data_IF_636077237023
#
_entry.id   IF_636077237023
#
_cell.length_a   1.000
_cell.length_b   1.000
_cell.length_c   1.000
_cell.angle_alpha   90.00
_cell.angle_beta   90.00
_cell.angle_gamma   90.00
#
_symmetry.space_group_name_H-M   'P 1'
#
loop_
_entity.id
_entity.type
_entity.pdbx_description
1 polymer ?
2 non-polymer ?
3 non-polymer ?
4 non-polymer ?
5 non-polymer ?
6 non-polymer ?
7 water ?
#
# COMPACT_ATOMS: atom_id res chain seq x y z
N UNK A 7 17.49 20.75 13.08
CA UNK A 7 17.04 19.41 12.58
C UNK A 7 16.88 18.44 13.75
N UNK A 8 16.40 17.22 13.48
CA UNK A 8 16.20 16.24 14.54
C UNK A 8 17.32 15.22 14.72
N UNK A 9 17.21 14.41 15.78
CA UNK A 9 18.21 13.39 16.13
C UNK A 9 18.53 12.38 15.03
N UNK A 10 17.50 11.69 14.53
CA UNK A 10 17.69 10.69 13.50
C UNK A 10 17.84 11.30 12.11
N UNK A 11 18.27 10.47 11.15
CA UNK A 11 18.50 10.93 9.78
C UNK A 11 17.21 11.08 9.00
N UNK A 12 16.33 11.93 9.50
CA UNK A 12 15.04 12.15 8.89
C UNK A 12 14.72 13.61 8.69
N UNK A 13 13.73 13.87 7.85
CA UNK A 13 13.28 15.23 7.60
C UNK A 13 11.95 15.33 8.32
N UNK A 14 11.79 16.36 9.15
CA UNK A 14 10.56 16.54 9.90
C UNK A 14 9.48 17.08 8.97
N UNK A 15 8.24 17.11 9.44
CA UNK A 15 7.14 17.63 8.65
C UNK A 15 7.44 19.08 8.32
N UNK A 16 8.01 19.78 9.30
CA UNK A 16 8.38 21.17 9.15
C UNK A 16 9.30 21.27 7.93
N UNK A 17 10.38 20.50 7.96
CA UNK A 17 11.36 20.48 6.89
C UNK A 17 10.77 20.21 5.51
N UNK A 18 10.00 19.12 5.37
CA UNK A 18 9.45 18.83 4.06
C UNK A 18 8.52 19.97 3.60
N UNK A 19 7.80 20.59 4.53
CA UNK A 19 6.91 21.71 4.19
C UNK A 19 7.68 22.96 3.77
N UNK A 20 8.92 23.10 4.24
CA UNK A 20 9.75 24.25 3.91
C UNK A 20 10.52 24.04 2.61
N UNK A 21 10.37 22.85 2.02
CA UNK A 21 11.05 22.56 0.77
C UNK A 21 12.50 22.15 0.97
N UNK A 22 12.83 21.72 2.18
CA UNK A 22 14.19 21.30 2.50
C UNK A 22 14.46 19.85 2.09
N UNK A 23 13.39 19.08 1.95
CA UNK A 23 13.52 17.69 1.53
C UNK A 23 13.35 17.68 0.02
N UNK A 24 14.35 18.18 -0.69
CA UNK A 24 14.30 18.22 -2.14
C UNK A 24 15.69 18.37 -2.74
N UNK A 25 15.77 18.16 -4.05
CA UNK A 25 17.01 18.29 -4.79
C UNK A 25 17.25 19.80 -4.91
N UNK A 26 18.44 20.27 -4.52
CA UNK A 26 18.74 21.70 -4.56
C UNK A 26 18.54 22.42 -5.88
N UNK A 27 18.61 21.71 -6.99
CA UNK A 27 18.48 22.36 -8.27
C UNK A 27 17.20 23.19 -8.37
N UNK A 28 16.13 22.75 -7.70
CA UNK A 28 14.86 23.49 -7.77
C UNK A 28 14.98 24.90 -7.21
N UNK A 29 15.38 25.03 -5.95
CA UNK A 29 15.50 26.36 -5.37
C UNK A 29 16.51 27.22 -6.12
N UNK A 30 17.62 26.62 -6.54
CA UNK A 30 18.63 27.39 -7.28
C UNK A 30 18.10 27.82 -8.63
N UNK A 31 17.26 27.01 -9.24
CA UNK A 31 16.67 27.33 -10.55
C UNK A 31 15.61 28.40 -10.40
N UNK A 32 14.80 28.27 -9.35
CA UNK A 32 13.75 29.25 -9.10
C UNK A 32 14.40 30.58 -8.79
N UNK A 33 15.51 30.51 -8.05
CA UNK A 33 16.24 31.72 -7.68
C UNK A 33 16.75 32.43 -8.94
N UNK A 34 17.27 31.65 -9.89
CA UNK A 34 17.80 32.19 -11.13
C UNK A 34 16.73 32.86 -11.99
N UNK A 35 15.54 32.27 -12.03
CA UNK A 35 14.42 32.79 -12.82
C UNK A 35 14.02 34.23 -12.43
N UNK A 36 14.21 34.59 -11.17
CA UNK A 36 13.88 35.93 -10.74
C UNK A 36 12.45 36.40 -10.99
N UNK A 37 12.31 37.65 -11.42
CA UNK A 37 10.99 38.23 -11.67
C UNK A 37 10.19 37.49 -12.74
N UNK A 38 10.86 36.67 -13.54
CA UNK A 38 10.14 35.92 -14.58
C UNK A 38 9.15 35.01 -13.87
N UNK A 39 9.40 34.74 -12.60
CA UNK A 39 8.54 33.87 -11.80
C UNK A 39 7.09 34.32 -11.85
N UNK A 40 6.89 35.63 -11.89
CA UNK A 40 5.55 36.20 -11.92
C UNK A 40 4.84 35.97 -13.27
N UNK A 41 5.59 35.56 -14.28
CA UNK A 41 5.00 35.35 -15.60
C UNK A 41 5.07 33.90 -16.09
N UNK A 42 5.29 32.96 -15.17
CA UNK A 42 5.40 31.57 -15.54
C UNK A 42 4.40 30.69 -14.81
N UNK A 43 3.24 30.51 -15.43
CA UNK A 43 2.21 29.65 -14.86
C UNK A 43 2.32 28.34 -15.61
N UNK A 44 2.23 27.24 -14.89
CA UNK A 44 2.35 25.94 -15.54
C UNK A 44 1.36 24.92 -15.01
N UNK A 45 1.39 23.77 -15.66
CA UNK A 45 0.57 22.63 -15.29
C UNK A 45 1.51 21.43 -15.45
N UNK A 46 1.70 20.69 -14.37
CA UNK A 46 2.59 19.53 -14.39
C UNK A 46 1.77 18.28 -14.10
N UNK A 47 2.08 17.19 -14.78
CA UNK A 47 1.35 15.94 -14.57
C UNK A 47 2.30 14.80 -14.21
N UNK A 48 1.89 13.98 -13.25
CA UNK A 48 2.69 12.84 -12.81
C UNK A 48 2.21 11.62 -13.56
N UNK A 49 3.14 10.95 -14.22
CA UNK A 49 2.86 9.74 -14.99
C UNK A 49 3.86 8.66 -14.57
N UNK A 50 3.50 7.41 -14.78
CA UNK A 50 4.38 6.32 -14.41
C UNK A 50 5.39 6.03 -15.53
N UNK A 51 6.67 6.21 -15.25
CA UNK A 51 7.68 5.86 -16.25
C UNK A 51 7.85 4.39 -15.93
N UNK A 52 7.87 4.14 -14.62
CA UNK A 52 8.04 2.82 -14.02
C UNK A 52 7.51 1.57 -14.67
N UNK A 53 7.32 0.50 -13.88
CA UNK A 53 6.83 -0.78 -14.38
C UNK A 53 5.56 -0.56 -15.18
N UNK A 54 5.54 -1.04 -16.41
CA UNK A 54 4.37 -0.87 -17.24
C UNK A 54 3.69 -2.21 -17.48
N UNK A 55 4.26 -3.26 -16.93
CA UNK A 55 3.73 -4.60 -17.11
C UNK A 55 2.85 -5.11 -15.95
N UNK A 56 2.30 -4.17 -15.18
CA UNK A 56 1.44 -4.52 -14.04
C UNK A 56 0.44 -3.39 -13.80
N UNK A 57 -0.67 -3.69 -13.13
CA UNK A 57 -1.60 -2.62 -12.81
C UNK A 57 -1.05 -1.96 -11.56
N UNK A 58 -1.72 -0.91 -11.08
CA UNK A 58 -1.26 -0.21 -9.90
C UNK A 58 -2.40 0.20 -8.98
N UNK A 59 -2.17 0.13 -7.68
CA UNK A 59 -3.16 0.53 -6.69
C UNK A 59 -2.64 1.88 -6.18
N UNK A 60 -3.13 2.96 -6.78
CA UNK A 60 -2.68 4.31 -6.43
C UNK A 60 -2.83 4.62 -4.94
N UNK A 61 -1.76 5.14 -4.35
CA UNK A 61 -1.78 5.45 -2.94
C UNK A 61 -0.70 6.50 -2.58
N UNK A 62 -0.99 7.34 -1.59
CA UNK A 62 -0.06 8.36 -1.18
C UNK A 62 -0.53 9.78 -1.46
N UNK A 63 -1.72 9.89 -2.05
CA UNK A 63 -2.30 11.20 -2.40
C UNK A 63 -2.55 12.07 -1.17
N UNK A 64 -3.01 11.45 -0.08
CA UNK A 64 -3.30 12.16 1.15
C UNK A 64 -2.11 13.00 1.60
N UNK A 65 -0.92 12.43 1.46
CA UNK A 65 0.31 13.10 1.85
C UNK A 65 0.55 14.31 0.95
N UNK A 66 0.25 14.15 -0.33
CA UNK A 66 0.41 15.21 -1.31
C UNK A 66 -0.48 16.41 -0.99
N UNK A 67 -1.72 16.15 -0.60
CA UNK A 67 -2.65 17.23 -0.26
C UNK A 67 -2.22 17.98 0.99
N UNK A 68 -1.70 17.25 1.98
CA UNK A 68 -1.24 17.87 3.22
C UNK A 68 -0.14 18.90 2.93
N UNK A 69 0.66 18.63 1.91
CA UNK A 69 1.77 19.50 1.56
C UNK A 69 1.40 20.72 0.72
N UNK A 70 0.51 20.54 -0.25
CA UNK A 70 0.13 21.64 -1.14
C UNK A 70 -1.01 22.50 -0.64
N UNK A 71 -1.72 22.01 0.39
CA UNK A 71 -2.82 22.77 0.95
C UNK A 71 -2.27 24.11 1.45
N UNK A 72 -2.94 25.21 1.10
CA UNK A 72 -2.48 26.51 1.53
C UNK A 72 -1.73 27.30 0.47
N UNK A 73 -1.29 26.62 -0.58
CA UNK A 73 -0.59 27.26 -1.69
C UNK A 73 -1.63 27.58 -2.77
N UNK A 74 -1.40 28.62 -3.55
CA UNK A 74 -2.36 28.98 -4.58
C UNK A 74 -2.18 28.12 -5.83
N UNK A 75 -2.62 26.86 -5.73
CA UNK A 75 -2.53 25.94 -6.84
C UNK A 75 -3.76 25.06 -6.90
N UNK A 76 -4.13 24.65 -8.11
CA UNK A 76 -5.26 23.76 -8.31
C UNK A 76 -4.64 22.36 -8.41
N UNK A 77 -5.33 21.36 -7.87
CA UNK A 77 -4.80 20.01 -7.92
C UNK A 77 -5.85 19.00 -8.34
N UNK A 78 -5.48 18.18 -9.32
CA UNK A 78 -6.37 17.13 -9.79
C UNK A 78 -5.63 15.82 -9.58
N UNK A 79 -6.38 14.77 -9.25
CA UNK A 79 -5.78 13.48 -9.03
C UNK A 79 -6.78 12.34 -9.11
N UNK A 80 -6.26 11.13 -9.25
CA UNK A 80 -7.08 9.93 -9.28
C UNK A 80 -7.17 9.57 -7.81
N UNK A 81 -8.37 9.22 -7.32
CA UNK A 81 -8.52 8.86 -5.90
C UNK A 81 -7.64 7.69 -5.46
N UNK A 82 -7.23 7.72 -4.20
CA UNK A 82 -6.45 6.64 -3.65
C UNK A 82 -7.28 5.35 -3.71
N UNK A 83 -6.62 4.21 -3.86
CA UNK A 83 -7.34 2.97 -3.92
C UNK A 83 -7.88 2.62 -5.30
N UNK A 84 -7.74 3.53 -6.26
CA UNK A 84 -8.19 3.25 -7.63
C UNK A 84 -7.15 2.27 -8.18
N UNK A 85 -7.61 1.23 -8.86
CA UNK A 85 -6.68 0.26 -9.43
C UNK A 85 -6.79 0.29 -10.94
N UNK A 86 -5.66 0.47 -11.63
CA UNK A 86 -5.63 0.54 -13.09
C UNK A 86 -4.23 0.34 -13.66
N UNK A 87 -4.14 0.22 -14.98
CA UNK A 87 -2.85 0.06 -15.63
C UNK A 87 -2.25 1.43 -15.91
N UNK A 88 -0.91 1.54 -15.86
CA UNK A 88 -0.19 2.80 -16.10
C UNK A 88 -0.38 3.37 -17.51
N UNK A 89 -0.79 2.53 -18.46
CA UNK A 89 -1.03 2.97 -19.85
C UNK A 89 -2.49 2.67 -20.17
N UNK A 90 -3.14 3.52 -20.96
CA UNK A 90 -4.55 3.31 -21.30
C UNK A 90 -4.76 2.25 -22.38
N UNK A 91 -6.02 2.04 -22.75
CA UNK A 91 -6.38 1.05 -23.76
C UNK A 91 -5.62 1.19 -25.06
N UNK A 92 -5.12 2.40 -25.33
CA UNK A 92 -4.36 2.68 -26.54
C UNK A 92 -2.88 2.93 -26.27
N UNK A 93 -2.40 2.49 -25.13
CA UNK A 93 -0.99 2.66 -24.79
C UNK A 93 -0.53 4.06 -24.40
N UNK A 94 -1.46 4.95 -24.07
CA UNK A 94 -1.07 6.31 -23.68
C UNK A 94 -0.81 6.38 -22.18
N UNK A 95 0.25 7.11 -21.78
CA UNK A 95 0.59 7.25 -20.36
C UNK A 95 -0.53 7.96 -19.59
N UNK A 96 -0.94 7.36 -18.49
CA UNK A 96 -2.01 7.91 -17.66
C UNK A 96 -1.50 8.88 -16.59
N UNK A 97 -2.08 10.09 -16.52
CA UNK A 97 -1.65 11.06 -15.51
C UNK A 97 -2.43 10.81 -14.22
N UNK A 98 -1.73 10.69 -13.10
CA UNK A 98 -2.39 10.44 -11.83
C UNK A 98 -2.66 11.71 -11.05
N UNK A 99 -1.87 12.75 -11.31
CA UNK A 99 -2.09 14.02 -10.64
C UNK A 99 -1.70 15.18 -11.56
N UNK A 100 -2.38 16.30 -11.41
CA UNK A 100 -2.04 17.49 -12.18
C UNK A 100 -2.02 18.65 -11.20
N UNK A 101 -0.96 19.46 -11.27
CA UNK A 101 -0.84 20.61 -10.40
C UNK A 101 -0.77 21.86 -11.27
N UNK A 102 -1.56 22.88 -10.92
CA UNK A 102 -1.58 24.13 -11.69
C UNK A 102 -1.27 25.33 -10.79
N UNK A 103 -0.43 26.23 -11.29
CA UNK A 103 -0.06 27.42 -10.53
C UNK A 103 1.27 28.00 -10.99
N UNK A 104 1.78 29.00 -10.27
CA UNK A 104 3.06 29.61 -10.63
C UNK A 104 4.15 28.59 -10.33
N UNK A 105 4.94 28.24 -11.33
CA UNK A 105 6.01 27.28 -11.16
C UNK A 105 6.83 27.51 -9.90
N UNK A 106 7.33 28.72 -9.72
CA UNK A 106 8.16 29.05 -8.56
C UNK A 106 7.46 28.87 -7.22
N UNK A 107 6.14 28.76 -7.24
CA UNK A 107 5.39 28.60 -6.01
C UNK A 107 5.42 27.19 -5.44
N UNK A 108 5.55 26.17 -6.31
CA UNK A 108 5.55 24.79 -5.84
C UNK A 108 6.60 23.89 -6.49
N UNK A 109 7.38 24.47 -7.41
CA UNK A 109 8.40 23.69 -8.10
C UNK A 109 9.30 22.87 -7.20
N UNK A 110 9.64 23.41 -6.03
CA UNK A 110 10.55 22.73 -5.11
C UNK A 110 9.95 21.48 -4.48
N UNK A 111 8.63 21.36 -4.51
CA UNK A 111 7.94 20.21 -3.92
C UNK A 111 7.89 18.98 -4.82
N UNK A 112 8.47 19.07 -6.01
CA UNK A 112 8.46 17.95 -6.95
C UNK A 112 9.06 16.69 -6.31
N UNK A 113 10.20 16.86 -5.64
CA UNK A 113 10.89 15.75 -4.99
C UNK A 113 9.97 15.02 -4.00
N UNK A 114 9.37 15.78 -3.08
CA UNK A 114 8.47 15.24 -2.08
C UNK A 114 7.18 14.66 -2.68
N UNK A 115 6.62 15.35 -3.67
CA UNK A 115 5.40 14.88 -4.31
C UNK A 115 5.60 13.48 -4.91
N UNK A 116 6.69 13.31 -5.65
CA UNK A 116 6.98 12.01 -6.23
C UNK A 116 7.21 11.01 -5.11
N UNK A 117 7.99 11.42 -4.11
CA UNK A 117 8.28 10.54 -2.99
C UNK A 117 7.04 9.99 -2.31
N UNK A 118 6.02 10.84 -2.16
CA UNK A 118 4.78 10.42 -1.53
C UNK A 118 4.01 9.34 -2.30
N UNK A 119 4.05 9.39 -3.62
CA UNK A 119 3.30 8.40 -4.40
C UNK A 119 4.05 7.20 -4.94
N UNK A 120 5.37 7.33 -5.15
CA UNK A 120 6.18 6.23 -5.67
C UNK A 120 6.26 5.01 -4.74
N UNK A 121 6.80 5.20 -3.56
CA UNK A 121 6.95 4.10 -2.62
C UNK A 121 5.60 3.59 -2.07
N UNK A 122 4.74 4.49 -1.62
CA UNK A 122 3.45 4.09 -1.10
C UNK A 122 2.70 3.21 -2.11
N UNK A 123 2.61 3.66 -3.36
CA UNK A 123 1.91 2.92 -4.40
C UNK A 123 2.45 1.51 -4.65
N UNK A 124 3.77 1.36 -4.63
CA UNK A 124 4.36 0.05 -4.82
C UNK A 124 3.88 -0.87 -3.70
N UNK A 125 3.80 -0.33 -2.48
CA UNK A 125 3.36 -1.08 -1.31
C UNK A 125 1.89 -1.50 -1.39
N UNK A 126 1.01 -0.55 -1.68
CA UNK A 126 -0.41 -0.88 -1.78
C UNK A 126 -0.69 -1.84 -2.94
N UNK A 127 0.01 -1.66 -4.05
CA UNK A 127 -0.16 -2.54 -5.20
C UNK A 127 0.24 -3.98 -4.87
N UNK A 128 1.38 -4.14 -4.20
CA UNK A 128 1.85 -5.47 -3.81
C UNK A 128 0.89 -6.14 -2.83
N UNK A 129 0.31 -5.34 -1.92
CA UNK A 129 -0.64 -5.85 -0.94
C UNK A 129 -1.89 -6.35 -1.65
N UNK A 130 -2.27 -5.69 -2.74
CA UNK A 130 -3.45 -6.11 -3.48
C UNK A 130 -3.18 -7.45 -4.17
N UNK A 131 -1.95 -7.66 -4.63
CA UNK A 131 -1.58 -8.92 -5.28
C UNK A 131 -1.76 -10.01 -4.22
N UNK A 132 -1.28 -9.74 -3.01
CA UNK A 132 -1.39 -10.68 -1.91
C UNK A 132 -2.87 -10.89 -1.56
N UNK A 133 -3.66 -9.82 -1.63
CA UNK A 133 -5.09 -9.90 -1.31
C UNK A 133 -5.78 -10.95 -2.20
N UNK A 134 -5.47 -10.91 -3.49
CA UNK A 134 -6.03 -11.87 -4.45
C UNK A 134 -5.64 -13.30 -4.10
N UNK A 135 -4.38 -13.49 -3.70
CA UNK A 135 -3.89 -14.82 -3.37
C UNK A 135 -4.47 -15.37 -2.06
N UNK A 136 -4.68 -14.49 -1.08
CA UNK A 136 -5.21 -14.91 0.22
C UNK A 136 -6.70 -15.24 0.16
N UNK A 137 -7.37 -14.75 -0.88
CA UNK A 137 -8.79 -15.02 -1.02
C UNK A 137 -9.59 -14.61 0.21
N UNK A 138 -10.33 -15.56 0.79
CA UNK A 138 -11.14 -15.25 1.97
C UNK A 138 -10.39 -15.48 3.28
N UNK A 139 -9.09 -15.75 3.19
CA UNK A 139 -8.29 -15.92 4.39
C UNK A 139 -7.62 -14.58 4.66
N UNK A 140 -7.58 -14.16 5.94
CA UNK A 140 -6.96 -12.89 6.28
C UNK A 140 -5.44 -12.92 6.28
N UNK A 141 -4.84 -11.77 6.01
CA UNK A 141 -3.38 -11.64 6.07
C UNK A 141 -3.08 -10.29 6.72
N UNK A 142 -1.93 -10.17 7.36
CA UNK A 142 -1.58 -8.93 8.05
C UNK A 142 -0.22 -8.39 7.66
N UNK A 143 -0.10 -7.07 7.68
CA UNK A 143 1.15 -6.40 7.35
C UNK A 143 2.10 -6.51 8.55
N UNK A 144 3.19 -7.24 8.38
CA UNK A 144 4.16 -7.44 9.47
C UNK A 144 5.56 -6.93 9.14
N UNK A 145 5.75 -6.26 8.01
CA UNK A 145 7.10 -5.85 7.64
C UNK A 145 7.72 -4.49 7.92
N UNK A 146 7.14 -3.63 8.75
CA UNK A 146 7.76 -2.32 8.98
C UNK A 146 9.20 -2.40 9.53
N UNK A 147 9.54 -3.54 10.11
CA UNK A 147 10.87 -3.76 10.67
C UNK A 147 11.97 -3.84 9.60
N UNK A 148 11.59 -4.04 8.35
CA UNK A 148 12.57 -4.15 7.28
C UNK A 148 12.90 -2.78 6.69
N UNK A 149 12.11 -1.78 7.06
CA UNK A 149 12.33 -0.42 6.56
C UNK A 149 12.55 0.56 7.71
N UNK A 150 13.10 1.72 7.37
CA UNK A 150 13.37 2.75 8.37
C UNK A 150 12.10 3.06 9.18
N UNK A 151 12.18 2.99 10.51
CA UNK A 151 11.03 3.24 11.40
C UNK A 151 10.28 4.55 11.15
N UNK A 152 10.96 5.58 10.66
CA UNK A 152 10.28 6.86 10.42
C UNK A 152 9.08 6.75 9.50
N UNK A 153 9.13 5.85 8.51
CA UNK A 153 8.01 5.69 7.58
C UNK A 153 7.14 4.49 7.93
N UNK A 154 7.27 4.06 9.17
CA UNK A 154 6.52 2.94 9.71
C UNK A 154 5.00 3.06 9.48
N UNK A 155 4.42 4.23 9.80
CA UNK A 155 2.97 4.36 9.60
C UNK A 155 2.45 4.34 8.16
N UNK A 156 3.14 5.01 7.23
CA UNK A 156 2.68 5.02 5.85
C UNK A 156 2.72 3.63 5.24
N UNK A 157 3.70 2.82 5.64
CA UNK A 157 3.80 1.47 5.08
C UNK A 157 2.58 0.63 5.47
N UNK A 158 2.26 0.62 6.75
CA UNK A 158 1.10 -0.14 7.22
C UNK A 158 -0.19 0.41 6.64
N UNK A 159 -0.25 1.73 6.46
CA UNK A 159 -1.45 2.35 5.90
C UNK A 159 -1.70 1.85 4.47
N UNK A 160 -0.67 1.90 3.62
CA UNK A 160 -0.81 1.45 2.23
C UNK A 160 -1.04 -0.06 2.13
N UNK A 161 -0.44 -0.81 3.05
CA UNK A 161 -0.62 -2.25 3.05
C UNK A 161 -2.08 -2.55 3.36
N UNK A 162 -2.64 -1.80 4.31
CA UNK A 162 -4.04 -1.97 4.70
C UNK A 162 -4.95 -1.59 3.53
N UNK A 163 -4.73 -0.42 2.96
CA UNK A 163 -5.54 0.06 1.84
C UNK A 163 -5.47 -0.93 0.68
N UNK A 164 -4.31 -1.56 0.50
CA UNK A 164 -4.14 -2.53 -0.57
C UNK A 164 -4.84 -3.86 -0.35
N UNK A 165 -5.30 -4.11 0.88
CA UNK A 165 -6.00 -5.37 1.14
C UNK A 165 -5.74 -6.02 2.48
N UNK A 166 -4.69 -5.62 3.19
CA UNK A 166 -4.37 -6.20 4.49
C UNK A 166 -5.54 -6.05 5.46
N UNK A 167 -5.81 -7.10 6.23
CA UNK A 167 -6.90 -7.10 7.21
C UNK A 167 -6.47 -6.43 8.49
N UNK A 168 -5.19 -6.56 8.80
CA UNK A 168 -4.65 -5.98 10.00
C UNK A 168 -3.21 -5.55 9.81
N UNK A 169 -2.69 -4.88 10.83
CA UNK A 169 -1.34 -4.34 10.80
C UNK A 169 -0.69 -4.48 12.17
N UNK A 170 0.63 -4.64 12.20
CA UNK A 170 1.36 -4.81 13.46
C UNK A 170 1.91 -3.53 14.09
N UNK A 171 2.21 -2.52 13.27
CA UNK A 171 2.75 -1.28 13.80
C UNK A 171 1.77 -0.48 14.63
N UNK A 172 2.23 0.05 15.77
CA UNK A 172 1.38 0.84 16.63
C UNK A 172 0.87 2.10 15.94
N UNK A 173 1.80 2.90 15.41
CA UNK A 173 1.41 4.13 14.73
C UNK A 173 0.62 3.88 13.45
N UNK A 174 0.92 2.77 12.78
CA UNK A 174 0.21 2.45 11.55
C UNK A 174 -1.23 2.13 11.90
N UNK A 175 -1.40 1.37 12.99
CA UNK A 175 -2.73 0.98 13.47
C UNK A 175 -3.52 2.22 13.85
N UNK A 176 -2.89 3.11 14.62
CA UNK A 176 -3.54 4.34 15.05
C UNK A 176 -4.02 5.12 13.82
N UNK A 177 -3.14 5.25 12.83
CA UNK A 177 -3.42 5.99 11.61
C UNK A 177 -4.61 5.44 10.80
N UNK A 178 -4.77 4.12 10.77
CA UNK A 178 -5.89 3.52 10.03
C UNK A 178 -7.10 3.32 10.94
N UNK A 179 -6.92 3.66 12.22
CA UNK A 179 -7.96 3.54 13.23
C UNK A 179 -8.40 2.11 13.48
N UNK A 180 -7.43 1.25 13.75
CA UNK A 180 -7.66 -0.16 14.02
C UNK A 180 -6.72 -0.56 15.15
N UNK A 181 -7.06 -1.65 15.85
CA UNK A 181 -6.21 -2.15 16.93
C UNK A 181 -5.04 -2.86 16.28
N UNK A 182 -3.82 -2.65 16.81
CA UNK A 182 -2.65 -3.32 16.23
C UNK A 182 -2.86 -4.81 16.39
N UNK A 183 -2.14 -5.59 15.59
CA UNK A 183 -2.23 -7.04 15.64
C UNK A 183 -0.90 -7.62 16.11
N UNK A 184 -0.95 -8.68 16.91
CA UNK A 184 0.29 -9.26 17.38
C UNK A 184 0.18 -10.60 18.09
N UNK A 185 1.13 -11.47 17.82
CA UNK A 185 1.19 -12.78 18.45
C UNK A 185 2.46 -12.86 19.30
N UNK A 186 2.51 -13.85 20.17
CA UNK A 186 3.68 -14.03 21.02
C UNK A 186 4.92 -14.19 20.14
N UNK A 187 6.07 -13.69 20.60
CA UNK A 187 7.33 -13.79 19.86
C UNK A 187 8.16 -15.00 20.24
N UNK A 188 9.14 -15.34 19.40
CA UNK A 188 10.00 -16.48 19.69
C UNK A 188 10.71 -16.20 21.01
N UNK A 189 11.08 -14.94 21.24
CA UNK A 189 11.79 -14.51 22.43
C UNK A 189 11.13 -15.03 23.70
N UNK A 190 9.80 -15.02 23.73
CA UNK A 190 9.08 -15.49 24.92
C UNK A 190 9.35 -16.95 25.21
N UNK A 191 9.36 -17.80 24.18
CA UNK A 191 9.63 -19.22 24.39
C UNK A 191 11.08 -19.47 24.76
N UNK A 192 11.98 -18.64 24.24
CA UNK A 192 13.40 -18.79 24.54
C UNK A 192 13.68 -18.42 26.00
N UNK A 193 12.97 -17.41 26.49
CA UNK A 193 13.17 -16.97 27.86
C UNK A 193 12.43 -17.80 28.91
N UNK A 194 11.17 -18.15 28.64
CA UNK A 194 10.39 -18.92 29.60
C UNK A 194 10.07 -20.38 29.25
N UNK A 195 10.42 -20.81 28.04
CA UNK A 195 10.11 -22.17 27.63
C UNK A 195 8.75 -22.18 26.94
N UNK A 196 8.51 -23.17 26.08
CA UNK A 196 7.26 -23.28 25.35
C UNK A 196 6.01 -23.36 26.21
N UNK A 197 6.00 -24.29 27.15
CA UNK A 197 4.86 -24.47 28.04
C UNK A 197 4.45 -23.21 28.76
N UNK A 198 5.41 -22.54 29.39
CA UNK A 198 5.09 -21.31 30.11
C UNK A 198 4.72 -20.20 29.14
N UNK A 199 5.40 -20.17 27.99
CA UNK A 199 5.12 -19.13 27.01
C UNK A 199 3.68 -19.26 26.50
N UNK A 200 3.29 -20.50 26.20
CA UNK A 200 1.95 -20.73 25.71
C UNK A 200 0.92 -20.44 26.80
N UNK A 201 1.19 -20.87 28.02
CA UNK A 201 0.26 -20.61 29.13
C UNK A 201 0.06 -19.11 29.30
N UNK A 202 1.15 -18.36 29.30
CA UNK A 202 1.09 -16.91 29.47
C UNK A 202 0.29 -16.28 28.33
N UNK A 203 0.52 -16.75 27.11
CA UNK A 203 -0.16 -16.23 25.93
C UNK A 203 -1.68 -16.44 26.05
N UNK A 204 -2.08 -17.66 26.39
CA UNK A 204 -3.50 -17.96 26.54
C UNK A 204 -4.16 -17.16 27.65
N UNK A 205 -3.44 -16.93 28.74
CA UNK A 205 -3.99 -16.18 29.87
C UNK A 205 -4.14 -14.70 29.54
N UNK A 206 -3.27 -14.19 28.67
CA UNK A 206 -3.33 -12.79 28.29
C UNK A 206 -4.04 -12.54 26.96
N UNK A 207 -5.07 -13.35 26.70
CA UNK A 207 -5.87 -13.23 25.49
C UNK A 207 -7.30 -13.71 25.75
N UNK A 208 -8.25 -12.76 25.74
CA UNK A 208 -9.64 -13.10 25.99
C UNK A 208 -10.50 -12.76 24.78
N UNK A 209 -11.67 -13.40 24.68
CA UNK A 209 -12.58 -13.17 23.55
C UNK A 209 -12.59 -11.71 23.09
N UNK A 210 -12.70 -11.54 21.78
CA UNK A 210 -12.67 -10.21 21.19
C UNK A 210 -11.44 -10.25 20.31
N UNK A 211 -10.59 -11.22 20.63
CA UNK A 211 -9.35 -11.49 19.91
C UNK A 211 -9.14 -13.00 19.95
N UNK A 212 -8.50 -13.54 18.91
CA UNK A 212 -8.25 -14.98 18.83
C UNK A 212 -6.93 -15.37 19.47
N UNK A 213 -6.85 -16.60 19.96
CA UNK A 213 -5.63 -17.11 20.59
C UNK A 213 -4.71 -17.65 19.49
N UNK A 214 -3.41 -17.38 19.63
CA UNK A 214 -2.43 -17.85 18.67
C UNK A 214 -1.16 -18.28 19.38
N UNK A 215 -0.75 -19.52 19.14
CA UNK A 215 0.46 -20.06 19.76
C UNK A 215 1.58 -20.25 18.72
N UNK A 216 2.74 -19.65 18.98
CA UNK A 216 3.90 -19.76 18.10
C UNK A 216 4.51 -21.11 18.48
N UNK A 217 4.65 -22.01 17.51
CA UNK A 217 5.15 -23.35 17.84
C UNK A 217 6.51 -23.82 17.32
N UNK A 218 7.17 -23.03 16.48
CA UNK A 218 8.45 -23.46 15.91
C UNK A 218 9.75 -23.12 16.65
N UNK A 219 9.65 -22.58 17.86
CA UNK A 219 10.85 -22.22 18.61
C UNK A 219 11.82 -23.36 18.93
N UNK A 220 11.29 -24.48 19.44
CA UNK A 220 12.13 -25.61 19.85
C UNK A 220 11.86 -26.96 19.20
N UNK A 221 10.59 -27.33 19.13
CA UNK A 221 10.18 -28.63 18.59
C UNK A 221 9.96 -28.69 17.09
N UNK A 222 9.65 -29.89 16.62
CA UNK A 222 9.32 -30.11 15.22
C UNK A 222 7.84 -29.67 15.21
N UNK A 223 7.46 -28.84 14.25
CA UNK A 223 6.08 -28.35 14.18
C UNK A 223 5.01 -29.42 14.40
N UNK A 224 5.25 -30.61 13.85
CA UNK A 224 4.30 -31.71 13.96
C UNK A 224 4.06 -32.13 15.40
N UNK A 225 5.13 -32.35 16.15
CA UNK A 225 4.97 -32.76 17.53
C UNK A 225 4.57 -31.62 18.46
N UNK A 226 4.83 -30.39 18.03
CA UNK A 226 4.44 -29.23 18.83
C UNK A 226 2.92 -29.17 18.72
N UNK A 227 2.41 -29.44 17.54
CA UNK A 227 0.97 -29.42 17.27
C UNK A 227 0.23 -30.50 18.07
N UNK A 228 0.81 -31.71 18.15
CA UNK A 228 0.19 -32.79 18.91
C UNK A 228 0.19 -32.44 20.40
N UNK A 229 1.32 -31.94 20.89
CA UNK A 229 1.45 -31.59 22.29
C UNK A 229 0.44 -30.52 22.68
N UNK A 230 0.32 -29.47 21.88
CA UNK A 230 -0.62 -28.39 22.15
C UNK A 230 -2.04 -28.89 22.10
N UNK A 231 -2.31 -29.82 21.19
CA UNK A 231 -3.63 -30.39 21.04
C UNK A 231 -4.07 -31.08 22.33
N UNK A 232 -3.17 -31.83 22.95
CA UNK A 232 -3.54 -32.54 24.16
C UNK A 232 -3.09 -31.86 25.45
N UNK A 233 -2.89 -30.55 25.40
CA UNK A 233 -2.48 -29.81 26.59
C UNK A 233 -3.42 -28.65 26.88
N UNK A 234 -3.90 -27.98 25.83
CA UNK A 234 -4.81 -26.86 25.98
C UNK A 234 -6.08 -27.15 25.19
N UNK A 235 -7.05 -26.25 25.29
CA UNK A 235 -8.30 -26.41 24.55
C UNK A 235 -8.75 -25.10 23.90
N UNK A 236 -8.56 -23.99 24.60
CA UNK A 236 -8.95 -22.70 24.06
C UNK A 236 -7.87 -22.10 23.16
N UNK A 237 -7.53 -22.81 22.09
CA UNK A 237 -6.52 -22.33 21.16
C UNK A 237 -7.14 -22.26 19.77
N UNK A 238 -7.24 -21.05 19.24
CA UNK A 238 -7.84 -20.83 17.93
C UNK A 238 -6.88 -21.06 16.78
N UNK A 239 -5.65 -20.61 16.94
CA UNK A 239 -4.64 -20.77 15.89
C UNK A 239 -3.30 -21.26 16.39
N UNK A 240 -2.57 -21.87 15.46
CA UNK A 240 -1.23 -22.39 15.67
C UNK A 240 -0.45 -21.63 14.59
N UNK A 241 0.62 -20.95 14.97
CA UNK A 241 1.39 -20.19 13.99
C UNK A 241 2.75 -20.80 13.70
N UNK A 242 3.06 -20.95 12.42
CA UNK A 242 4.34 -21.51 11.99
C UNK A 242 5.16 -20.45 11.23
N UNK A 243 6.24 -20.03 11.86
CA UNK A 243 7.16 -19.05 11.30
C UNK A 243 8.44 -19.85 11.02
N UNK A 244 8.24 -21.13 10.69
CA UNK A 244 9.32 -22.07 10.42
C UNK A 244 10.56 -21.54 9.71
N UNK A 245 11.74 -21.71 10.35
CA UNK A 245 13.03 -21.28 9.81
C UNK A 245 13.27 -21.76 8.39
N UNK A 246 13.90 -20.92 7.60
CA UNK A 246 14.19 -21.23 6.21
C UNK A 246 14.88 -22.59 6.01
N UNK A 247 15.92 -22.85 6.81
CA UNK A 247 16.67 -24.09 6.69
C UNK A 247 15.88 -25.34 7.12
N UNK A 248 14.73 -25.12 7.76
CA UNK A 248 13.90 -26.23 8.23
C UNK A 248 12.69 -26.38 7.33
N UNK A 249 12.58 -25.47 6.36
CA UNK A 249 11.44 -25.45 5.45
C UNK A 249 11.71 -26.17 4.12
N UNK A 250 11.83 -27.50 4.18
CA UNK A 250 12.06 -28.30 2.98
C UNK A 250 10.86 -28.26 2.05
N UNK A 251 9.69 -28.52 2.60
CA UNK A 251 8.45 -28.47 1.83
C UNK A 251 7.40 -28.04 2.83
N UNK A 252 7.21 -26.73 2.92
CA UNK A 252 6.26 -26.14 3.86
C UNK A 252 4.83 -26.64 3.63
N UNK A 253 4.47 -26.87 2.38
CA UNK A 253 3.14 -27.35 2.04
C UNK A 253 2.87 -28.73 2.64
N UNK A 254 3.80 -29.66 2.43
CA UNK A 254 3.63 -31.02 2.94
C UNK A 254 3.64 -31.03 4.48
N UNK A 255 4.50 -30.19 5.08
CA UNK A 255 4.59 -30.11 6.53
C UNK A 255 3.25 -29.67 7.11
N UNK A 256 2.59 -28.74 6.42
CA UNK A 256 1.31 -28.23 6.87
C UNK A 256 0.20 -29.27 6.74
N UNK A 257 0.23 -30.07 5.68
CA UNK A 257 -0.77 -31.12 5.52
C UNK A 257 -0.55 -32.14 6.64
N UNK A 258 0.70 -32.50 6.86
CA UNK A 258 1.07 -33.44 7.92
C UNK A 258 0.51 -32.96 9.28
N UNK A 259 0.81 -31.71 9.62
CA UNK A 259 0.32 -31.16 10.88
C UNK A 259 -1.22 -31.18 10.96
N UNK A 260 -1.88 -30.78 9.87
CA UNK A 260 -3.33 -30.75 9.81
C UNK A 260 -3.97 -32.12 9.99
N UNK A 261 -3.33 -33.16 9.43
CA UNK A 261 -3.82 -34.52 9.54
C UNK A 261 -3.74 -35.01 10.99
N UNK A 262 -2.58 -34.81 11.60
CA UNK A 262 -2.32 -35.22 12.98
C UNK A 262 -3.29 -34.55 13.95
N UNK A 263 -3.62 -33.28 13.70
CA UNK A 263 -4.56 -32.57 14.55
C UNK A 263 -5.99 -33.13 14.37
N UNK A 264 -6.39 -33.38 13.14
CA UNK A 264 -7.71 -33.90 12.88
C UNK A 264 -7.84 -35.32 13.45
N UNK A 265 -6.73 -36.06 13.44
CA UNK A 265 -6.73 -37.42 13.95
C UNK A 265 -7.11 -37.44 15.43
N UNK A 266 -6.70 -36.41 16.18
CA UNK A 266 -7.00 -36.32 17.61
C UNK A 266 -8.23 -35.45 17.82
N UNK A 267 -9.04 -35.32 16.78
CA UNK A 267 -10.24 -34.51 16.88
C UNK A 267 -10.03 -33.05 17.23
N UNK A 268 -8.95 -32.44 16.76
CA UNK A 268 -8.69 -31.04 17.05
C UNK A 268 -8.55 -30.20 15.78
N UNK A 269 -9.32 -30.55 14.76
CA UNK A 269 -9.26 -29.81 13.51
C UNK A 269 -9.82 -28.40 13.71
N UNK A 270 -10.23 -28.09 14.94
CA UNK A 270 -10.75 -26.77 15.27
C UNK A 270 -9.58 -25.77 15.34
N UNK A 271 -8.37 -26.30 15.55
CA UNK A 271 -7.15 -25.50 15.62
C UNK A 271 -6.79 -25.09 14.19
N UNK A 272 -6.89 -23.81 13.87
CA UNK A 272 -6.56 -23.34 12.53
C UNK A 272 -5.07 -23.10 12.39
N UNK A 273 -4.60 -23.03 11.15
CA UNK A 273 -3.18 -22.81 10.91
C UNK A 273 -2.83 -21.48 10.25
N UNK A 274 -1.87 -20.80 10.87
CA UNK A 274 -1.38 -19.52 10.38
C UNK A 274 0.10 -19.68 10.03
N UNK A 275 0.50 -19.08 8.92
CA UNK A 275 1.89 -19.13 8.48
C UNK A 275 2.46 -17.73 8.26
N UNK A 276 3.78 -17.62 8.39
CA UNK A 276 4.49 -16.36 8.19
C UNK A 276 5.96 -16.63 7.90
N UNK A 277 6.63 -15.65 7.30
CA UNK A 277 8.05 -15.81 6.99
C UNK A 277 8.31 -15.98 5.50
N UNK A 278 8.90 -14.95 4.90
CA UNK A 278 9.22 -14.99 3.48
C UNK A 278 8.05 -15.33 2.58
N UNK A 279 6.89 -14.74 2.85
CA UNK A 279 5.70 -15.02 2.05
C UNK A 279 5.48 -14.03 0.90
N UNK A 280 4.91 -14.55 -0.18
CA UNK A 280 4.62 -13.86 -1.44
C UNK A 280 3.16 -14.11 -1.83
N UNK A 281 2.73 -13.52 -2.96
CA UNK A 281 1.38 -13.74 -3.46
C UNK A 281 1.41 -15.22 -3.86
N UNK A 282 2.54 -15.62 -4.43
CA UNK A 282 2.77 -16.99 -4.88
C UNK A 282 2.76 -17.96 -3.69
N UNK A 283 3.52 -17.63 -2.65
CA UNK A 283 3.60 -18.45 -1.46
C UNK A 283 2.25 -18.59 -0.76
N UNK A 284 1.59 -17.45 -0.56
CA UNK A 284 0.29 -17.42 0.09
C UNK A 284 -0.68 -18.38 -0.58
N UNK A 285 -0.78 -18.28 -1.91
CA UNK A 285 -1.67 -19.13 -2.68
C UNK A 285 -1.41 -20.61 -2.45
N UNK A 286 -0.15 -21.02 -2.55
CA UNK A 286 0.20 -22.43 -2.36
C UNK A 286 -0.11 -22.92 -0.95
N UNK A 287 0.33 -22.17 0.05
CA UNK A 287 0.11 -22.57 1.44
C UNK A 287 -1.36 -22.60 1.81
N UNK A 288 -2.16 -21.69 1.26
CA UNK A 288 -3.58 -21.71 1.56
C UNK A 288 -4.23 -22.93 0.90
N UNK A 289 -3.74 -23.30 -0.28
CA UNK A 289 -4.28 -24.48 -0.95
C UNK A 289 -3.90 -25.72 -0.14
N UNK A 290 -2.89 -25.56 0.71
CA UNK A 290 -2.42 -26.64 1.56
C UNK A 290 -3.11 -26.65 2.92
N UNK A 291 -3.90 -25.61 3.19
CA UNK A 291 -4.62 -25.56 4.46
C UNK A 291 -4.40 -24.35 5.37
N UNK A 292 -3.43 -23.49 5.06
CA UNK A 292 -3.19 -22.32 5.90
C UNK A 292 -4.38 -21.37 5.78
N UNK A 293 -4.88 -20.87 6.92
CA UNK A 293 -6.04 -19.97 6.92
C UNK A 293 -5.79 -18.55 7.42
N UNK A 294 -4.53 -18.21 7.63
CA UNK A 294 -4.17 -16.88 8.09
C UNK A 294 -2.71 -16.65 7.71
N UNK A 295 -2.37 -15.44 7.29
CA UNK A 295 -1.00 -15.16 6.88
C UNK A 295 -0.39 -13.87 7.42
N UNK A 296 0.88 -13.95 7.78
CA UNK A 296 1.63 -12.79 8.25
C UNK A 296 2.56 -12.44 7.09
N UNK A 297 2.39 -11.27 6.51
CA UNK A 297 3.21 -10.86 5.37
C UNK A 297 3.97 -9.57 5.64
N UNK A 298 5.29 -9.66 5.58
CA UNK A 298 6.12 -8.48 5.86
C UNK A 298 6.97 -7.93 4.73
N UNK A 299 8.22 -8.38 4.67
CA UNK A 299 9.19 -7.92 3.69
C UNK A 299 8.74 -7.74 2.25
N UNK A 300 8.06 -8.73 1.69
CA UNK A 300 7.64 -8.63 0.30
C UNK A 300 6.75 -7.40 0.06
N UNK A 301 5.98 -7.01 1.07
CA UNK A 301 5.12 -5.85 0.94
C UNK A 301 5.81 -4.54 1.36
N UNK A 302 6.47 -4.52 2.51
CA UNK A 302 7.13 -3.30 2.98
C UNK A 302 8.29 -2.86 2.10
N UNK A 303 8.93 -3.80 1.42
CA UNK A 303 10.07 -3.50 0.53
C UNK A 303 9.64 -3.46 -0.93
N UNK A 304 8.34 -3.46 -1.17
CA UNK A 304 7.86 -3.44 -2.54
C UNK A 304 8.58 -2.31 -3.28
N UNK A 305 9.09 -2.63 -4.47
CA UNK A 305 9.79 -1.68 -5.30
C UNK A 305 8.85 -0.51 -5.57
N UNK A 306 9.36 0.72 -5.55
CA UNK A 306 8.47 1.85 -5.81
C UNK A 306 8.17 1.99 -7.29
N UNK A 307 6.98 2.49 -7.62
CA UNK A 307 6.66 2.72 -9.02
C UNK A 307 7.50 3.95 -9.36
N UNK A 308 7.99 4.01 -10.59
CA UNK A 308 8.81 5.14 -11.02
C UNK A 308 7.96 6.25 -11.63
N UNK A 309 7.42 7.13 -10.79
CA UNK A 309 6.61 8.26 -11.26
C UNK A 309 7.53 9.40 -11.65
N UNK A 310 7.14 10.13 -12.69
CA UNK A 310 7.91 11.28 -13.14
C UNK A 310 6.90 12.42 -13.22
N UNK A 311 7.37 13.64 -13.08
CA UNK A 311 6.48 14.78 -13.14
C UNK A 311 7.08 15.82 -14.07
N UNK A 312 6.29 16.30 -15.02
CA UNK A 312 6.81 17.30 -15.93
C UNK A 312 5.76 18.29 -16.44
N UNK A 313 6.23 19.50 -16.73
CA UNK A 313 5.39 20.56 -17.27
C UNK A 313 4.72 20.05 -18.53
N UNK A 314 3.41 20.28 -18.62
CA UNK A 314 2.67 19.82 -19.80
C UNK A 314 1.96 21.01 -20.46
N UNK A 315 2.08 22.17 -19.82
CA UNK A 315 1.46 23.39 -20.35
C UNK A 315 2.09 24.62 -19.71
N UNK A 316 2.31 25.65 -20.52
CA UNK A 316 2.91 26.88 -20.03
C UNK A 316 2.04 28.07 -20.44
N UNK A 317 1.63 28.86 -19.44
CA UNK A 317 0.80 30.03 -19.67
C UNK A 317 -0.35 29.73 -20.62
N UNK A 318 -1.02 28.61 -20.39
CA UNK A 318 -2.15 28.21 -21.21
C UNK A 318 -1.86 27.47 -22.51
N UNK A 319 -0.60 27.37 -22.89
CA UNK A 319 -0.27 26.67 -24.14
C UNK A 319 0.36 25.29 -23.89
N UNK A 320 -0.11 24.27 -24.62
CA UNK A 320 0.44 22.91 -24.44
C UNK A 320 1.94 22.93 -24.74
N UNK A 321 2.74 22.37 -23.84
CA UNK A 321 4.19 22.33 -24.05
C UNK A 321 4.94 21.36 -23.16
N UNK A 322 5.66 20.42 -23.78
CA UNK A 322 6.46 19.46 -23.03
C UNK A 322 7.76 19.18 -23.74
N UNK A 323 8.47 18.18 -23.24
CA UNK A 323 9.75 17.77 -23.76
C UNK A 323 9.63 16.45 -24.52
N UNK A 324 10.74 16.00 -25.10
CA UNK A 324 10.79 14.74 -25.83
C UNK A 324 10.42 13.64 -24.85
N UNK A 325 9.63 12.68 -25.30
CA UNK A 325 9.25 11.57 -24.44
C UNK A 325 8.03 11.81 -23.57
N UNK A 326 7.44 12.99 -23.69
CA UNK A 326 6.24 13.30 -22.92
C UNK A 326 5.16 13.83 -23.84
N UNK A 327 3.91 13.76 -23.38
CA UNK A 327 2.79 14.24 -24.19
C UNK A 327 2.28 15.54 -23.59
N UNK A 328 2.15 16.56 -24.42
CA UNK A 328 1.72 17.88 -23.96
C UNK A 328 0.20 18.02 -23.78
N UNK A 329 -0.18 19.11 -23.14
CA UNK A 329 -1.58 19.40 -22.90
C UNK A 329 -2.10 18.84 -21.59
N UNK A 330 -3.07 19.54 -21.00
CA UNK A 330 -3.69 19.09 -19.77
C UNK A 330 -4.62 17.96 -20.20
N UNK A 331 -4.79 16.96 -19.35
CA UNK A 331 -5.62 15.83 -19.76
C UNK A 331 -6.58 15.30 -18.71
N UNK A 332 -7.57 14.54 -19.18
CA UNK A 332 -8.55 13.89 -18.32
C UNK A 332 -8.37 12.39 -18.52
N UNK A 333 -8.82 11.60 -17.54
CA UNK A 333 -8.71 10.15 -17.59
C UNK A 333 -10.13 9.57 -17.55
N UNK A 334 -10.62 9.13 -18.71
CA UNK A 334 -11.98 8.58 -18.80
C UNK A 334 -12.00 7.06 -18.62
N UNK A 335 -12.99 6.58 -17.87
CA UNK A 335 -13.13 5.15 -17.63
C UNK A 335 -14.57 4.69 -17.80
N UNK A 336 -14.74 3.59 -18.54
CA UNK A 336 -16.05 3.00 -18.79
C UNK A 336 -16.58 2.56 -17.42
N UNK A 337 -17.77 3.03 -17.07
CA UNK A 337 -18.39 2.67 -15.81
C UNK A 337 -18.67 1.16 -15.66
N UNK A 338 -18.80 0.44 -16.76
CA UNK A 338 -19.09 -0.98 -16.64
C UNK A 338 -17.88 -1.92 -16.72
N UNK A 339 -17.03 -1.74 -17.73
CA UNK A 339 -15.87 -2.62 -17.88
C UNK A 339 -14.52 -2.06 -17.41
N UNK A 340 -14.51 -0.79 -17.04
CA UNK A 340 -13.29 -0.13 -16.57
C UNK A 340 -12.22 0.15 -17.60
N UNK A 341 -12.59 0.13 -18.88
CA UNK A 341 -11.64 0.44 -19.93
C UNK A 341 -11.28 1.92 -19.69
N UNK A 342 -10.02 2.27 -19.94
CA UNK A 342 -9.56 3.63 -19.74
C UNK A 342 -9.01 4.24 -21.01
N UNK A 343 -9.25 5.54 -21.16
CA UNK A 343 -8.79 6.27 -22.32
C UNK A 343 -8.47 7.71 -21.88
N UNK A 344 -7.21 8.11 -21.98
CA UNK A 344 -6.84 9.47 -21.58
C UNK A 344 -7.15 10.40 -22.74
N UNK A 345 -7.64 11.59 -22.43
CA UNK A 345 -8.01 12.56 -23.47
C UNK A 345 -7.64 13.98 -23.08
N UNK A 346 -7.74 14.94 -24.02
CA UNK A 346 -7.42 16.33 -23.69
C UNK A 346 -8.37 16.80 -22.58
N UNK A 347 -7.91 17.73 -21.75
CA UNK A 347 -8.71 18.23 -20.63
C UNK A 347 -10.07 18.84 -20.98
N UNK A 348 -10.31 19.16 -22.24
CA UNK A 348 -11.60 19.74 -22.63
C UNK A 348 -12.63 18.70 -23.08
N UNK A 349 -12.36 17.44 -22.80
CA UNK A 349 -13.28 16.34 -23.13
C UNK A 349 -13.69 15.71 -21.81
N UNK A 350 -14.82 16.15 -21.26
CA UNK A 350 -15.30 15.65 -19.99
C UNK A 350 -15.78 14.21 -20.01
N UNK A 351 -16.41 13.80 -21.10
CA UNK A 351 -16.91 12.44 -21.19
C UNK A 351 -17.07 12.04 -22.65
N UNK A 352 -17.24 10.74 -22.88
CA UNK A 352 -17.40 10.24 -24.24
C UNK A 352 -18.47 9.15 -24.28
N UNK A 353 -19.26 9.13 -25.34
CA UNK A 353 -20.30 8.13 -25.48
C UNK A 353 -19.68 6.84 -26.00
N UNK A 354 -20.18 5.71 -25.49
CA UNK A 354 -19.70 4.40 -25.92
C UNK A 354 -20.90 3.48 -26.03
N UNK A 355 -20.71 2.34 -26.68
CA UNK A 355 -21.78 1.37 -26.85
C UNK A 355 -21.63 0.17 -25.91
N UNK A 356 -20.39 -0.13 -25.55
CA UNK A 356 -20.11 -1.26 -24.66
C UNK A 356 -21.08 -1.35 -23.50
N UNK A 357 -20.77 -0.67 -22.40
CA UNK A 357 -21.65 -0.70 -21.25
C UNK A 357 -21.52 0.54 -20.39
N UNK A 358 -22.62 1.28 -20.26
CA UNK A 358 -22.61 2.47 -19.46
C UNK A 358 -22.11 3.70 -20.18
N UNK A 359 -21.10 4.34 -19.60
CA UNK A 359 -20.55 5.56 -20.16
C UNK A 359 -19.11 5.75 -19.71
N UNK A 360 -18.40 6.70 -20.34
CA UNK A 360 -17.03 6.98 -19.95
C UNK A 360 -16.99 8.31 -19.22
N UNK A 361 -16.53 8.27 -17.98
CA UNK A 361 -16.46 9.45 -17.14
C UNK A 361 -15.05 9.74 -16.61
N UNK A 362 -14.78 11.01 -16.35
CA UNK A 362 -13.47 11.45 -15.85
C UNK A 362 -13.14 10.89 -14.48
N UNK A 363 -11.88 10.52 -14.30
CA UNK A 363 -11.39 9.94 -13.06
C UNK A 363 -10.49 10.95 -12.34
N UNK A 364 -9.76 11.72 -13.13
CA UNK A 364 -8.83 12.72 -12.62
C UNK A 364 -9.70 13.87 -12.08
N UNK A 365 -9.95 13.82 -10.78
CA UNK A 365 -10.80 14.80 -10.10
C UNK A 365 -10.08 15.86 -9.27
N UNK A 366 -10.66 17.06 -9.22
CA UNK A 366 -10.06 18.16 -8.47
C UNK A 366 -10.16 18.07 -6.95
N UNK A 367 -9.00 17.93 -6.28
CA UNK A 367 -8.94 17.83 -4.82
C UNK A 367 -8.58 19.16 -4.16
N UNK A 368 -7.98 20.07 -4.92
CA UNK A 368 -7.59 21.36 -4.40
C UNK A 368 -7.93 22.49 -5.37
N UNK A 369 -8.56 23.54 -4.85
CA UNK A 369 -8.91 24.69 -5.66
C UNK A 369 -8.33 25.91 -4.96
N UNK A 370 -7.29 26.49 -5.56
CA UNK A 370 -6.62 27.64 -4.98
C UNK A 370 -6.11 27.30 -3.57
N UNK A 371 -5.64 26.07 -3.40
CA UNK A 371 -5.11 25.67 -2.10
C UNK A 371 -6.12 25.18 -1.09
N UNK A 372 -7.41 25.24 -1.42
CA UNK A 372 -8.45 24.79 -0.49
C UNK A 372 -8.97 23.39 -0.87
N UNK A 373 -9.25 22.55 0.12
CA UNK A 373 -9.78 21.23 -0.15
C UNK A 373 -11.17 21.39 -0.76
N UNK A 374 -11.49 20.55 -1.73
CA UNK A 374 -12.78 20.58 -2.40
C UNK A 374 -13.71 19.51 -1.84
N UNK A 375 -13.26 18.84 -0.79
CA UNK A 375 -14.06 17.77 -0.20
C UNK A 375 -13.41 17.25 1.07
N UNK A 376 -14.16 16.49 1.85
CA UNK A 376 -13.63 15.91 3.09
C UNK A 376 -12.89 14.65 2.67
N UNK A 377 -11.64 14.52 3.09
CA UNK A 377 -10.84 13.36 2.71
C UNK A 377 -11.29 12.06 3.40
N UNK A 378 -11.35 10.96 2.65
CA UNK A 378 -11.74 9.64 3.16
C UNK A 378 -10.76 9.07 4.16
N UNK A 379 -11.28 8.32 5.12
CA UNK A 379 -10.45 7.68 6.13
C UNK A 379 -9.91 6.41 5.48
N UNK A 380 -8.82 5.85 6.01
CA UNK A 380 -8.27 4.63 5.41
C UNK A 380 -9.27 3.50 5.17
N UNK A 381 -10.13 3.21 6.14
CA UNK A 381 -11.10 2.11 5.94
C UNK A 381 -11.96 2.31 4.69
N UNK A 382 -12.39 3.54 4.46
CA UNK A 382 -13.21 3.86 3.30
C UNK A 382 -12.44 3.66 2.01
N UNK A 383 -11.16 4.00 2.04
CA UNK A 383 -10.34 3.86 0.85
C UNK A 383 -10.10 2.39 0.48
N UNK A 384 -9.75 1.56 1.47
CA UNK A 384 -9.52 0.16 1.15
C UNK A 384 -10.81 -0.51 0.75
N UNK A 385 -11.92 0.00 1.26
CA UNK A 385 -13.24 -0.52 0.92
C UNK A 385 -13.44 -0.30 -0.58
N UNK A 386 -12.91 0.82 -1.08
CA UNK A 386 -12.99 1.16 -2.50
C UNK A 386 -12.07 0.25 -3.31
N UNK A 387 -10.86 0.02 -2.79
CA UNK A 387 -9.89 -0.81 -3.48
C UNK A 387 -10.41 -2.22 -3.67
N UNK A 388 -11.01 -2.78 -2.61
CA UNK A 388 -11.53 -4.14 -2.68
C UNK A 388 -12.56 -4.29 -3.79
N UNK A 389 -13.35 -3.24 -4.02
CA UNK A 389 -14.35 -3.28 -5.08
C UNK A 389 -13.61 -3.18 -6.41
N UNK A 390 -12.59 -2.33 -6.44
CA UNK A 390 -11.82 -2.13 -7.65
C UNK A 390 -11.02 -3.37 -8.03
N UNK A 391 -10.46 -4.04 -7.03
CA UNK A 391 -9.65 -5.23 -7.24
C UNK A 391 -10.50 -6.35 -7.86
N UNK A 392 -11.81 -6.22 -7.76
CA UNK A 392 -12.73 -7.21 -8.30
C UNK A 392 -12.57 -7.32 -9.81
N UNK A 393 -12.29 -6.18 -10.45
CA UNK A 393 -12.11 -6.12 -11.90
C UNK A 393 -10.81 -6.77 -12.35
N UNK A 394 -10.01 -7.25 -11.42
CA UNK A 394 -8.75 -7.89 -11.76
C UNK A 394 -8.66 -9.32 -11.26
N UNK A 395 -9.77 -10.05 -11.38
CA UNK A 395 -9.89 -11.44 -10.97
C UNK A 395 -10.54 -11.55 -9.59
X LIG B 1 1.37 -11.92 24.30
X LIG B 1 1.66 -10.87 25.31
X LIG B 1 0.12 -11.58 23.56
X LIG B 1 2.50 -12.03 23.36
X LIG B 1 1.18 -13.22 25.01
X LIG C 1 8.15 -13.45 15.63
X LIG C 1 7.85 -12.00 15.81
X LIG C 1 8.62 -13.68 14.24
X LIG C 1 9.21 -13.85 16.60
X LIG C 1 6.92 -14.25 15.89
X LIG D 1 6.06 -2.74 -7.85
X LIG D 1 4.91 -2.20 -7.07
X LIG D 1 5.62 -3.93 -8.61
X LIG D 1 6.56 -1.70 -8.77
X LIG D 1 7.14 -3.13 -6.91
X LIG E 1 8.73 -23.94 0.75
X LIG E 1 7.43 -23.22 0.64
X LIG E 1 8.86 -24.89 -0.38
X LIG E 1 9.83 -22.95 0.70
X LIG E 1 8.78 -24.69 2.02
X LIG F 1 -9.77 -3.60 -17.54
X LIG F 1 -8.57 -2.75 -17.72
X LIG F 1 -10.65 -3.00 -16.50
X LIG F 1 -10.52 -3.68 -18.84
X LIG F 1 -9.36 -4.97 -17.13
X LIG G 1 -17.13 1.45 -11.84
X LIG G 1 -17.68 2.81 -12.11
X LIG G 1 -18.21 0.58 -11.33
X LIG G 1 -16.60 0.88 -13.08
X LIG G 1 -16.06 1.55 -10.82
X LIG H 1 -16.95 -1.17 -21.85
X LIG I 1 -18.29 2.43 -21.75
X LIG J 1 8.71 -11.76 6.52
X LIG J 1 8.44 -12.32 7.92
X LIG J 1 7.40 -11.63 5.74
X LIG J 1 9.46 -10.47 6.81
X LIG J 1 9.58 -12.58 5.66
X LIG J 1 7.30 -11.66 8.64
X LIG J 1 6.70 -12.94 5.47
X LIG J 1 8.76 -9.53 7.65
X LIG K 1 3.82 -11.02 16.32
X LIG K 1 3.97 -10.53 14.89
X LIG K 1 3.05 -11.32 14.14
X LIG K 1 3.61 -9.09 14.77
X LIG K 1 5.37 -10.86 14.31
X LIG K 1 5.81 -10.25 12.97
X LIG K 1 5.89 -8.84 13.04
X LIG K 1 7.19 -10.73 12.57
X LIG L 1 -3.25 -12.52 14.02
X LIG L 1 -4.41 -12.50 15.01
X LIG L 1 -3.80 -12.64 16.32
X LIG L 1 -5.18 -11.22 14.94
X LIG L 1 -5.35 -13.72 14.85
X LIG L 1 -6.57 -13.56 13.93
X LIG L 1 -6.19 -13.28 12.62
X LIG L 1 -7.38 -14.83 13.89
X LIG M 1 10.98 -14.90 -1.16
X LIG M 1 11.18 -15.80 -2.09
X LIG M 1 11.50 -14.96 -0.05
X LIG M 1 10.06 -13.73 -1.55
X LIG N 1 -4.45 29.35 -10.11
X LIG N 1 -4.99 28.62 -9.17
X LIG N 1 -3.81 30.36 -9.87
X LIG N 1 -4.69 28.86 -11.54
#
# INVERSE_FOLDING_TARGET
GGGGGGMNVFNTASDEDIKKGLASDVYFERTISAIGDKCNDLRVAMEATVSGPLDTWINFTGLDEVLKLLEGLDVDLYAIPEGTILFPRDANGLPVPFIRVEGRYCDFGMYETAILGFICQASGISTKASKVRLAAGDSPFFSFGIRRMHPAISPMIDRSAYIGGADGVSGILGAKLIDQDPVGTMPHALSIMLGDEEAWKLTLENTKNGQKSVLLIDTYMDEKFAAIKIAEMFDKVDYIRLDTPSSRRGNFEALIREVRWELALRGRSDIKIMVSGGLDENTVKKLREAGAEAFGVGTSISSAKPFDFAMDIVEVNGKPETKRGKMSGRKNVLRCTSCHRIEVVPANVQEKTCICGGSMQNLLVKYLSHGKRTSEYPRPKEIRSRSMKELEYFKDIS
PO4 P O1 O2 O3 O4
PO4 P O1 O2 O3 O4
PO4 P O1 O2 O3 O4
PO4 P O1 O2 O3 O4
PO4 P O1 O2 O3 O4
PO4 P O1 O2 O3 O4
ZN ZN
ZN ZN
TRS C C1 C2 C3 N O1 O2 O3
MPD C1 C2 O2 CM C3 C4 O4 C5
MPD C1 C2 O2 CM C3 C4 O4 C5
ACY C O OXT CH3
ACY C O OXT CH3
#
